data_IF_953867963376
#
_entry.id   IF_953867963376
#
_cell.length_a   1.000
_cell.length_b   1.000
_cell.length_c   1.000
_cell.angle_alpha   90.00
_cell.angle_beta   90.00
_cell.angle_gamma   90.00
#
_symmetry.space_group_name_H-M   'P 1'
#
loop_
_entity.id
_entity.type
_entity.pdbx_description
1 polymer ?
#
# COMPACT_ATOMS: atom_id res chain seq x y z
N UNK A 1 -5.20 -16.67 41.85
CA UNK A 1 -4.26 -16.82 40.51
C UNK A 1 -4.67 -17.11 39.66
N UNK A 2 -4.87 -17.07 38.53
CA UNK A 2 -5.29 -18.43 37.16
C UNK A 2 -3.83 -18.05 36.60
N UNK A 3 -3.76 -19.20 36.53
CA UNK A 3 -2.23 -19.97 35.62
C UNK A 3 -3.11 -19.90 34.65
N UNK A 4 -1.82 -18.83 33.71
CA UNK A 4 -2.17 -18.46 32.61
C UNK A 4 -1.84 -19.57 31.81
N UNK A 5 -2.80 -20.01 30.87
CA UNK A 5 -2.60 -21.08 30.42
C UNK A 5 -1.66 -21.00 29.00
N UNK A 6 -0.32 -21.54 29.47
CA UNK A 6 0.90 -21.49 28.38
C UNK A 6 0.88 -22.40 27.35
N UNK A 7 -0.74 -22.97 27.07
CA UNK A 7 0.10 -23.52 26.04
C UNK A 7 0.60 -23.27 24.53
N UNK A 8 1.75 -23.47 24.32
CA UNK A 8 2.61 -23.20 23.42
C UNK A 8 1.69 -24.01 22.20
N UNK A 9 1.16 -22.86 21.02
CA UNK A 9 0.38 -23.66 19.90
C UNK A 9 1.10 -23.94 19.36
N UNK A 10 0.37 -25.27 18.88
CA UNK A 10 1.20 -26.27 17.96
C UNK A 10 1.41 -25.78 16.51
N UNK A 11 2.50 -25.13 16.40
CA UNK A 11 2.93 -24.87 15.46
C UNK A 11 3.20 -25.26 13.99
N UNK A 12 3.32 -26.89 14.23
CA UNK A 12 3.57 -27.71 13.15
C UNK A 12 2.73 -28.08 11.87
N UNK A 13 1.62 -27.38 12.03
CA UNK A 13 0.20 -27.11 11.41
C UNK A 13 0.71 -26.55 10.56
N UNK A 14 1.60 -25.00 11.17
CA UNK A 14 1.74 -23.88 10.15
C UNK A 14 2.77 -24.27 9.67
N UNK A 15 3.88 -24.84 10.31
CA UNK A 15 4.99 -25.39 9.40
C UNK A 15 4.75 -26.33 7.73
N UNK A 16 3.82 -27.18 8.19
CA UNK A 16 3.43 -27.55 7.15
C UNK A 16 2.70 -26.76 6.44
N UNK A 17 2.20 -25.91 6.45
CA UNK A 17 1.19 -25.02 5.42
C UNK A 17 2.51 -23.78 4.85
N UNK A 18 3.12 -23.83 5.97
CA UNK A 18 4.75 -22.64 5.09
C UNK A 18 5.26 -23.84 4.22
N UNK A 19 5.25 -24.75 4.25
CA UNK A 19 6.15 -25.79 3.86
C UNK A 19 7.65 -26.08 3.73
N UNK A 20 7.71 -25.44 5.32
CA UNK A 20 9.21 -25.13 6.18
C UNK A 20 9.47 -25.57 7.06
N UNK A 21 10.05 -26.21 7.52
CA UNK A 21 10.32 -26.46 8.87
C UNK A 21 11.77 -25.94 9.24
N UNK A 22 11.56 -25.68 10.94
CA UNK A 22 12.46 -24.45 11.22
C UNK A 22 13.25 -25.74 12.17
N UNK A 23 14.68 -25.13 11.95
CA UNK A 23 15.77 -25.64 12.88
C UNK A 23 15.48 -25.24 14.55
N UNK A 24 15.24 -23.77 14.57
CA UNK A 24 14.70 -23.11 15.89
C UNK A 24 13.55 -22.43 15.48
N UNK A 25 12.66 -23.05 16.05
CA UNK A 25 11.21 -22.81 16.48
C UNK A 25 11.01 -21.57 17.03
N UNK A 26 11.87 -20.90 17.77
CA UNK A 26 11.87 -19.60 18.23
C UNK A 26 11.68 -18.58 17.59
N UNK A 27 12.04 -18.59 16.41
CA UNK A 27 11.82 -17.74 15.50
C UNK A 27 10.72 -17.63 14.71
N UNK A 28 9.96 -18.80 14.22
CA UNK A 28 8.25 -18.81 14.20
C UNK A 28 7.58 -18.11 15.18
N UNK A 29 7.68 -18.48 16.24
CA UNK A 29 7.01 -18.41 17.79
C UNK A 29 7.13 -16.98 17.60
N UNK A 30 8.14 -16.47 17.51
CA UNK A 30 8.35 -14.70 17.74
C UNK A 30 7.73 -13.33 16.39
N UNK A 31 8.19 -14.77 15.05
CA UNK A 31 7.16 -13.73 13.88
C UNK A 31 5.77 -14.01 14.56
N UNK A 32 5.10 -14.86 14.61
CA UNK A 32 3.45 -15.14 15.38
C UNK A 32 3.09 -14.27 16.27
N UNK A 33 3.76 -13.65 17.01
CA UNK A 33 3.58 -12.73 18.03
C UNK A 33 3.36 -11.19 18.03
N UNK A 34 2.26 -10.60 18.22
CA UNK A 34 2.05 -8.94 17.79
C UNK A 34 2.24 -8.52 19.74
N UNK A 35 2.95 -7.30 19.41
CA UNK A 35 3.38 -6.21 20.30
C UNK A 35 2.31 -5.85 21.25
N UNK A 36 1.03 -6.39 20.97
CA UNK A 36 0.44 -6.27 21.99
C UNK A 36 0.34 -7.59 23.19
N UNK A 37 0.30 -8.34 22.45
CA UNK A 37 0.18 -9.35 23.55
C UNK A 37 1.76 -9.45 24.38
N UNK A 38 2.80 -9.28 23.56
CA UNK A 38 4.45 -9.23 24.79
C UNK A 38 4.41 -8.14 25.59
N UNK A 39 3.78 -7.13 25.31
CA UNK A 39 3.39 -6.44 26.77
C UNK A 39 2.58 -6.79 27.42
N UNK A 40 1.60 -7.52 27.82
CA UNK A 40 0.60 -8.05 28.26
C UNK A 40 1.83 -9.16 29.41
N UNK A 41 2.91 -9.69 28.26
CA UNK A 41 3.31 -10.63 29.20
C UNK A 41 4.76 -10.09 30.24
N UNK A 42 4.97 -8.58 29.89
CA UNK A 42 6.07 -8.28 31.05
C UNK A 42 5.52 -7.25 32.17
N UNK A 43 6.42 -6.92 32.72
CA UNK A 43 6.11 -5.82 33.85
C UNK A 43 5.92 -4.42 33.65
N UNK A 44 5.46 -3.36 34.01
CA UNK A 44 5.43 -2.48 33.30
C UNK A 44 7.04 -1.90 33.83
N UNK A 45 7.94 -0.79 32.79
CA UNK A 45 9.53 -1.02 32.89
C UNK A 45 10.43 -2.01 32.10
N UNK A 46 9.72 -2.83 31.74
CA UNK A 46 10.56 -4.03 31.32
C UNK A 46 9.94 -4.40 29.17
N UNK A 47 9.88 -3.06 29.07
CA UNK A 47 9.82 -2.76 27.60
C UNK A 47 10.92 -3.04 26.37
N UNK A 48 12.27 -3.25 27.27
CA UNK A 48 12.96 -4.06 26.31
C UNK A 48 12.49 -5.58 26.01
N UNK A 49 12.68 -5.83 26.93
CA UNK A 49 12.25 -7.49 27.05
C UNK A 49 10.69 -7.93 26.25
N UNK A 50 10.03 -6.98 26.03
CA UNK A 50 8.84 -6.99 25.16
C UNK A 50 9.41 -7.13 23.45
N UNK A 51 10.21 -6.17 23.25
CA UNK A 51 10.57 -5.93 22.01
C UNK A 51 11.24 -7.46 21.66
N UNK A 52 11.65 -8.07 22.54
CA UNK A 52 12.60 -9.32 21.75
C UNK A 52 11.36 -10.39 21.85
N UNK A 53 10.43 -10.10 22.35
CA UNK A 53 9.19 -11.17 21.86
C UNK A 53 8.21 -11.22 20.94
N UNK A 54 8.32 -9.64 20.61
CA UNK A 54 7.25 -9.85 19.39
C UNK A 54 7.82 -8.87 17.84
N UNK A 55 7.18 -9.21 17.26
CA UNK A 55 7.62 -9.09 15.27
C UNK A 55 7.79 -8.23 14.65
N UNK A 56 7.84 -6.83 15.22
CA UNK A 56 8.24 -6.01 14.70
C UNK A 56 9.53 -5.77 14.05
N UNK A 57 10.60 -6.34 14.91
CA UNK A 57 12.04 -6.32 13.80
C UNK A 57 11.82 -7.57 12.81
N UNK A 58 11.14 -8.32 12.97
CA UNK A 58 11.26 -9.41 12.07
C UNK A 58 10.41 -8.77 10.90
N UNK A 59 9.18 -7.93 10.95
CA UNK A 59 8.70 -7.05 9.57
C UNK A 59 9.89 -6.56 8.74
N UNK A 60 10.43 -5.91 9.62
CA UNK A 60 11.33 -4.65 9.28
C UNK A 60 12.38 -5.44 8.51
N UNK A 61 13.09 -7.06 9.04
CA UNK A 61 13.75 -7.78 7.68
C UNK A 61 13.16 -8.49 7.47
N UNK A 62 11.74 -8.90 7.37
CA UNK A 62 10.99 -9.56 5.98
C UNK A 62 10.52 -8.39 5.06
N UNK A 63 10.12 -6.90 5.05
CA UNK A 63 10.20 -6.20 3.90
C UNK A 63 11.52 -6.52 2.93
N UNK A 64 12.59 -6.28 4.07
CA UNK A 64 13.62 -5.71 3.04
C UNK A 64 14.02 -7.24 2.37
N UNK A 65 13.76 -8.41 2.99
CA UNK A 65 14.18 -9.96 1.98
C UNK A 65 13.16 -10.17 1.13
N UNK A 66 11.67 -9.60 1.35
CA UNK A 66 10.43 -9.94 0.09
C UNK A 66 10.98 -8.91 -0.73
N UNK A 67 11.70 -7.58 -0.80
CA UNK A 67 11.73 -6.69 -1.55
C UNK A 67 12.80 -7.11 -2.46
N UNK A 68 13.68 -7.77 -2.31
CA UNK A 68 14.77 -8.75 -2.78
C UNK A 68 14.46 -9.55 -3.69
N UNK A 69 13.73 -10.79 -2.90
CA UNK A 69 13.37 -11.80 -3.56
C UNK A 69 12.56 -11.71 -4.82
N UNK A 70 11.44 -10.84 -4.76
CA UNK A 70 10.71 -10.48 -5.59
C UNK A 70 11.22 -9.30 -6.77
N UNK A 71 12.23 -8.64 -6.38
CA UNK A 71 13.47 -7.40 -7.17
C UNK A 71 13.77 -8.97 -8.19
N UNK A 72 14.20 -9.86 -7.60
CA UNK A 72 15.29 -10.98 -8.35
C UNK A 72 14.06 -11.54 -9.26
N UNK A 73 13.41 -12.27 -8.98
CA UNK A 73 12.51 -12.97 -9.49
C UNK A 73 12.06 -12.27 -10.87
N UNK A 74 11.88 -11.16 -10.46
CA UNK A 74 11.22 -10.08 -11.63
C UNK A 74 12.23 -9.90 -12.88
N UNK A 75 13.15 -9.46 -12.38
CA UNK A 75 14.71 -9.48 -13.21
C UNK A 75 14.80 -10.30 -14.32
N UNK A 76 14.89 -11.81 -13.33
CA UNK A 76 15.49 -13.23 -13.91
C UNK A 76 14.30 -13.21 -14.65
N UNK A 77 13.01 -13.44 -14.42
CA UNK A 77 11.59 -13.93 -15.78
C UNK A 77 11.43 -13.04 -16.92
N UNK A 78 12.02 -11.27 -16.77
CA UNK A 78 11.23 -10.36 -17.19
C UNK A 78 12.88 -9.05 -18.09
N UNK A 79 13.61 -10.07 -18.93
CA UNK A 79 14.96 -9.15 -18.75
C UNK A 79 14.93 -7.86 -20.02
N UNK A 80 13.61 -8.19 -21.01
CA UNK A 80 13.25 -7.02 -21.74
C UNK A 80 12.52 -5.85 -21.44
N UNK A 81 12.00 -5.81 -20.08
CA UNK A 81 11.42 -4.86 -18.94
C UNK A 81 11.84 -3.67 -18.60
N UNK A 82 11.64 -2.27 -18.74
CA UNK A 82 11.99 -1.12 -17.71
C UNK A 82 11.91 -1.21 -16.76
N UNK A 83 13.38 -0.52 -15.82
CA UNK A 83 13.05 -0.26 -14.58
C UNK A 83 11.40 0.16 -13.74
N UNK A 84 11.23 0.69 -14.90
CA UNK A 84 9.75 1.29 -14.36
C UNK A 84 8.73 0.36 -14.01
N UNK A 85 8.54 -0.81 -15.40
CA UNK A 85 8.23 -1.54 -15.47
C UNK A 85 8.18 -2.59 -14.08
N UNK A 86 9.15 -3.30 -13.78
CA UNK A 86 9.80 -3.80 -13.09
C UNK A 86 9.24 -3.43 -11.20
N UNK A 87 9.35 -1.89 -11.35
CA UNK A 87 9.09 -1.53 -10.16
C UNK A 87 7.69 -1.08 -9.85
N UNK A 88 6.83 -0.95 -10.97
CA UNK A 88 5.21 -1.48 -10.55
C UNK A 88 4.93 -2.39 -10.25
N UNK A 89 5.23 -3.86 -10.79
CA UNK A 89 5.25 -4.75 -10.67
C UNK A 89 5.46 -5.49 -9.54
N UNK A 90 6.30 -5.11 -9.04
CA UNK A 90 7.28 -5.38 -7.36
C UNK A 90 6.51 -4.82 -6.75
N UNK A 91 5.84 -3.17 -6.98
CA UNK A 91 5.23 -2.55 -5.65
C UNK A 91 3.94 -3.30 -5.56
N UNK A 92 2.84 -3.86 -6.40
CA UNK A 92 1.89 -4.56 -6.52
C UNK A 92 2.58 -6.08 -5.94
N UNK A 93 2.91 -6.11 -5.95
CA UNK A 93 3.35 -8.11 -5.11
C UNK A 93 3.59 -7.54 -3.81
N UNK A 94 4.65 -6.81 -3.57
CA UNK A 94 4.65 -6.72 -1.79
C UNK A 94 3.63 -5.81 -1.34
N UNK A 95 2.55 -5.67 -1.92
CA UNK A 95 1.92 -4.34 -1.22
C UNK A 95 0.91 -5.03 -0.05
N UNK A 96 0.79 -4.59 1.28
CA UNK A 96 -0.39 -4.67 1.73
C UNK A 96 -1.65 -5.74 1.03
N UNK A 97 -2.09 -5.40 0.27
CA UNK A 97 -3.40 -5.89 0.17
C UNK A 97 -3.10 -7.35 -0.52
N UNK A 98 -1.39 -7.87 -1.43
CA UNK A 98 -1.36 -8.97 -1.64
C UNK A 98 -0.69 -9.74 -0.36
N UNK A 99 -0.09 -9.10 0.38
CA UNK A 99 0.44 -9.67 1.92
C UNK A 99 -0.55 -10.60 2.83
N UNK A 100 -1.57 -9.35 2.94
CA UNK A 100 -2.84 -9.42 4.04
C UNK A 100 -3.66 -10.73 3.36
N UNK A 101 -3.92 -11.03 1.68
CA UNK A 101 -4.43 -11.90 1.17
C UNK A 101 -3.81 -13.40 1.38
N UNK A 102 -2.24 -13.39 0.87
CA UNK A 102 -1.52 -14.76 1.07
C UNK A 102 -1.60 -14.82 2.36
N UNK A 103 -1.55 -13.75 3.74
CA UNK A 103 -1.70 -14.36 4.90
C UNK A 103 -2.55 -14.84 5.52
N UNK A 104 -4.22 -14.99 5.07
CA UNK A 104 -5.20 -15.43 4.73
C UNK A 104 -5.68 -16.69 4.27
N UNK A 105 -4.82 -17.12 3.19
CA UNK A 105 -4.55 -18.70 2.43
C UNK A 105 -3.81 -19.68 3.36
N UNK A 106 -2.55 -18.96 4.23
CA UNK A 106 -1.98 -19.18 5.10
C UNK A 106 -2.35 -19.80 6.30
N UNK A 107 -3.57 -19.18 6.27
CA UNK A 107 -4.26 -19.16 7.75
C UNK A 107 -3.32 -18.48 9.47
N UNK A 108 -2.54 -17.47 8.74
CA UNK A 108 -1.47 -17.08 9.71
C UNK A 108 -2.78 -16.08 10.67
N UNK A 109 -3.57 -15.92 10.71
CA UNK A 109 -4.29 -15.42 11.73
C UNK A 109 -4.54 -16.02 13.07
N UNK A 110 -4.86 -17.43 12.61
CA UNK A 110 -5.13 -18.28 13.42
C UNK A 110 -4.00 -18.48 14.52
N UNK A 111 -2.38 -18.34 13.85
CA UNK A 111 -1.51 -18.73 14.85
C UNK A 111 -1.39 -16.96 15.32
N UNK A 112 -1.66 -16.44 15.25
CA UNK A 112 -1.40 -14.93 15.68
C UNK A 112 -1.73 -14.91 16.89
N UNK A 113 -0.68 -14.40 17.81
CA UNK A 113 -0.64 -14.45 19.17
C UNK A 113 -1.06 -12.55 19.13
N UNK A 114 -2.00 -12.14 19.81
CA UNK A 114 -2.05 -10.89 20.31
C UNK A 114 -3.10 -10.56 21.49
N UNK A 115 -3.03 -9.40 22.29
CA UNK A 115 -3.33 -9.15 23.14
C UNK A 115 -4.54 -8.99 23.31
N UNK A 116 -5.58 -8.75 24.68
CA UNK A 116 -6.89 -8.54 24.50
C UNK A 116 -7.65 -7.43 24.31
N UNK A 117 -6.93 -6.43 23.79
CA UNK A 117 -7.46 -5.32 23.53
C UNK A 117 -8.13 -5.42 22.13
N UNK A 118 -6.61 -6.02 21.35
CA UNK A 118 -6.36 -6.37 20.02
C UNK A 118 -7.57 -7.36 19.57
N UNK A 119 -7.45 -8.27 20.33
CA UNK A 119 -8.55 -9.40 20.19
C UNK A 119 -9.88 -9.40 20.04
N UNK A 120 -10.09 -8.43 20.81
CA UNK A 120 -11.36 -7.75 20.99
C UNK A 120 -11.75 -6.69 20.06
N UNK A 121 -10.92 -5.98 19.03
CA UNK A 121 -10.94 -5.67 17.86
C UNK A 121 -10.86 -6.26 16.56
N UNK A 122 -10.70 -7.61 16.81
CA UNK A 122 -10.73 -8.00 15.42
C UNK A 122 -9.34 -8.22 14.96
N UNK A 123 -8.48 -8.19 15.47
CA UNK A 123 -6.81 -8.06 15.10
C UNK A 123 -6.68 -9.03 14.75
N UNK A 124 -6.67 -10.18 14.63
CA UNK A 124 -5.85 -11.51 13.69
C UNK A 124 -6.47 -11.36 12.43
N UNK A 125 -7.87 -10.56 11.90
CA UNK A 125 -8.28 -10.44 10.59
C UNK A 125 -7.98 -8.90 10.36
N UNK A 126 -7.08 -8.27 10.88
CA UNK A 126 -6.91 -6.88 10.54
C UNK A 126 -5.90 -6.77 9.05
N UNK A 127 -6.12 -5.87 8.08
CA UNK A 127 -5.30 -6.18 6.71
C UNK A 127 -3.95 -5.82 7.21
N UNK A 128 -3.53 -5.03 8.18
CA UNK A 128 -2.21 -4.59 8.00
C UNK A 128 -1.22 -5.83 9.27
N UNK A 129 -2.18 -6.12 10.17
CA UNK A 129 -1.69 -7.26 10.95
C UNK A 129 -1.48 -8.48 10.58
N UNK A 130 -2.25 -8.95 9.57
CA UNK A 130 -1.73 -9.97 8.60
C UNK A 130 -0.70 -9.56 7.41
N UNK A 131 -0.47 -8.37 6.90
CA UNK A 131 0.40 -8.61 5.97
C UNK A 131 1.74 -8.16 7.11
N UNK A 132 1.65 -7.72 7.87
CA UNK A 132 2.95 -7.50 9.45
C UNK A 132 3.55 -8.86 9.30
N UNK A 133 2.65 -9.74 9.56
CA UNK A 133 2.97 -11.12 10.37
C UNK A 133 3.07 -12.46 8.73
N UNK A 134 2.78 -11.81 7.58
CA UNK A 134 3.50 -12.73 7.04
C UNK A 134 4.88 -12.17 6.61
N UNK A 135 5.16 -10.58 6.73
CA UNK A 135 6.70 -10.19 6.26
C UNK A 135 7.37 -10.78 7.86
N UNK A 136 7.07 -10.91 8.53
CA UNK A 136 7.93 -11.43 10.14
C UNK A 136 7.78 -13.08 9.91
N UNK A 137 6.92 -13.56 9.32
CA UNK A 137 7.35 -15.33 8.79
C UNK A 137 8.43 -15.21 8.01
N UNK A 138 8.12 -14.51 7.11
CA UNK A 138 9.46 -14.39 5.75
C UNK A 138 10.55 -14.36 6.41
N UNK A 139 10.96 -13.53 7.20
CA UNK A 139 12.45 -13.02 7.73
C UNK A 139 12.99 -14.15 9.02
N UNK A 140 11.77 -15.22 9.75
CA UNK A 140 11.98 -16.17 10.39
C UNK A 140 12.45 -17.23 9.54
N UNK A 141 11.95 -17.64 8.15
CA UNK A 141 12.72 -18.04 7.24
C UNK A 141 13.73 -18.41 6.85
N UNK A 142 14.03 -16.77 6.72
CA UNK A 142 15.08 -16.42 5.96
C UNK A 142 16.19 -16.37 7.22
N UNK A 143 16.22 -16.35 8.59
CA UNK A 143 17.03 -15.99 9.50
C UNK A 143 17.50 -17.45 9.82
N UNK A 144 16.56 -18.45 9.94
CA UNK A 144 16.60 -19.76 10.01
C UNK A 144 17.50 -20.85 8.76
N UNK A 145 16.87 -20.74 7.48
CA UNK A 145 17.20 -21.07 6.66
C UNK A 145 18.30 -20.82 5.17
N UNK A 146 18.61 -19.49 5.66
CA UNK A 146 19.14 -18.50 4.43
C UNK A 146 18.16 -18.35 3.45
N UNK A 147 18.72 -17.22 2.42
CA UNK A 147 18.16 -16.54 0.90
C UNK A 147 17.19 -17.79 0.19
N UNK A 148 17.49 -18.95 -0.08
CA UNK A 148 17.49 -20.01 -1.03
C UNK A 148 15.77 -20.24 -0.24
N UNK A 149 16.16 -20.32 1.25
CA UNK A 149 14.48 -21.07 2.00
C UNK A 149 13.37 -19.76 1.76
N UNK A 150 14.12 -18.47 1.88
CA UNK A 150 13.03 -17.65 1.84
C UNK A 150 12.39 -17.26 0.42
N UNK A 151 13.54 -17.32 -0.48
CA UNK A 151 13.00 -17.43 -2.16
C UNK A 151 11.91 -18.50 -2.45
N UNK A 152 12.19 -20.14 -2.32
CA UNK A 152 11.53 -20.87 -2.33
C UNK A 152 10.17 -20.55 -1.72
N UNK A 153 9.99 -19.82 0.19
CA UNK A 153 8.65 -19.52 0.31
C UNK A 153 8.26 -18.53 -0.15
N UNK A 154 8.94 -17.71 -0.93
CA UNK A 154 7.64 -16.55 -1.39
C UNK A 154 7.14 -16.90 -2.70
N UNK A 155 8.04 -17.78 -3.76
CA UNK A 155 8.08 -17.96 -5.11
C UNK A 155 6.11 -19.22 -4.99
N UNK A 156 6.52 -19.80 -3.78
CA UNK A 156 5.49 -20.93 -3.32
C UNK A 156 3.77 -20.15 -3.27
N UNK A 157 4.10 -19.13 -2.28
CA UNK A 157 3.19 -18.00 -1.36
C UNK A 157 2.14 -17.01 -2.58
N UNK A 158 3.31 -17.13 -3.13
CA UNK A 158 3.07 -15.75 -4.34
C UNK A 158 2.59 -15.84 -6.16
N UNK A 159 2.89 -18.04 -6.05
CA UNK A 159 2.92 -17.99 -7.43
C UNK A 159 2.07 -17.73 -8.26
N UNK A 160 0.27 -17.61 -7.61
CA UNK A 160 -0.41 -16.92 -8.71
C UNK A 160 -0.29 -15.56 -8.99
N UNK A 161 0.08 -14.91 -7.96
CA UNK A 161 0.34 -13.55 -8.20
C UNK A 161 1.43 -13.04 -9.40
N UNK A 162 2.51 -14.00 -9.36
CA UNK A 162 4.12 -13.98 -9.96
C UNK A 162 3.50 -14.21 -11.19
N UNK A 163 2.63 -15.23 -11.40
CA UNK A 163 2.23 -15.81 -12.93
C UNK A 163 1.48 -15.08 -13.47
N UNK A 164 0.16 -14.07 -12.77
CA UNK A 164 -0.12 -13.23 -12.88
C UNK A 164 0.14 -11.26 -13.15
N UNK A 165 1.76 -11.89 -13.05
CA UNK A 165 2.35 -10.47 -12.86
C UNK A 165 2.84 -9.89 -14.35
N UNK A 166 2.12 -8.79 -14.87
CA UNK A 166 2.29 -8.23 -16.50
C UNK A 166 2.51 -6.96 -16.24
N UNK A 167 3.08 -6.19 -16.99
CA UNK A 167 2.97 -4.26 -16.74
C UNK A 167 1.92 -3.95 -17.08
N UNK A 168 1.35 -4.22 -17.71
CA UNK A 168 -0.04 -4.22 -17.81
C UNK A 168 -1.00 -3.80 -16.86
N UNK A 169 -0.83 -5.48 -15.92
CA UNK A 169 -1.68 -5.54 -14.68
C UNK A 169 -0.92 -4.89 -13.41
N UNK A 170 0.01 -4.06 -13.55
CA UNK A 170 0.60 -3.37 -12.34
C UNK A 170 0.24 -2.05 -13.15
N UNK A 171 0.21 -1.44 -13.92
CA UNK A 171 0.24 -0.03 -14.37
C UNK A 171 -1.42 -0.08 -14.34
N UNK A 172 -2.37 -0.91 -14.77
CA UNK A 172 -4.00 -0.77 -13.88
C UNK A 172 -3.86 -1.19 -12.68
N UNK A 173 -3.42 -1.45 -11.69
CA UNK A 173 -3.46 -1.39 -10.34
C UNK A 173 -2.83 0.41 -9.82
N UNK A 174 -2.44 0.66 -10.30
CA UNK A 174 -1.76 2.30 -10.15
C UNK A 174 -2.51 2.90 -10.17
N UNK A 175 -2.84 3.09 -11.63
CA UNK A 175 -4.11 4.10 -11.93
C UNK A 175 -5.33 3.83 -10.87
N UNK A 176 -5.99 2.93 -10.54
CA UNK A 176 -6.99 2.90 -9.51
C UNK A 176 -6.50 3.54 -8.13
N UNK A 177 -5.35 2.98 -7.40
CA UNK A 177 -4.73 3.15 -6.36
C UNK A 177 -4.68 4.94 -6.27
N UNK A 178 -3.91 5.08 -7.46
CA UNK A 178 -3.42 6.93 -7.70
C UNK A 178 -4.28 7.58 -7.54
N UNK A 179 -5.53 7.17 -8.58
CA UNK A 179 -6.95 7.91 -8.50
C UNK A 179 -7.56 8.48 -7.21
N UNK A 180 -7.26 6.96 -6.28
CA UNK A 180 -7.95 6.65 -4.63
C UNK A 180 -7.27 7.60 -4.47
N UNK A 181 -5.68 7.53 -3.90
CA UNK A 181 -4.95 8.46 -2.98
C UNK A 181 -5.26 10.19 -3.48
N UNK A 182 -5.56 10.32 -5.03
CA UNK A 182 -5.86 11.73 -5.10
C UNK A 182 -6.81 12.29 -5.05
N UNK A 183 -7.29 11.42 -4.98
CA UNK A 183 -9.33 11.79 -4.55
C UNK A 183 -9.48 12.22 -3.24
N UNK A 184 -8.93 11.28 -2.39
CA UNK A 184 -9.32 11.41 -1.29
C UNK A 184 -8.11 11.97 -0.47
N UNK A 185 -7.52 12.69 -1.09
CA UNK A 185 -5.81 13.87 -0.36
C UNK A 185 -7.14 15.14 -0.64
N UNK A 186 -7.43 15.60 -1.83
CA UNK A 186 -8.58 16.61 -2.48
C UNK A 186 -9.65 17.19 -1.89
N UNK A 187 -10.75 15.95 -2.12
CA UNK A 187 -12.19 15.60 -1.55
C UNK A 187 -12.37 14.84 -0.50
N UNK A 188 -11.37 14.20 0.46
CA UNK A 188 -11.88 13.16 1.11
C UNK A 188 -13.03 11.80 0.64
N UNK A 189 -13.21 11.83 -0.39
CA UNK A 189 -14.20 10.62 -1.45
C UNK A 189 -13.42 9.57 -2.01
N UNK A 190 -13.63 8.66 -1.87
CA UNK A 190 -13.43 7.63 -2.73
C UNK A 190 -13.82 7.15 -4.08
N UNK A 191 -13.67 7.03 -5.28
CA UNK A 191 -14.00 7.59 -6.83
C UNK A 191 -14.90 5.86 -6.60
N UNK A 192 -16.20 5.63 -6.94
CA UNK A 192 -16.94 5.14 -7.62
C UNK A 192 -16.73 4.44 -9.18
N UNK A 193 -16.90 3.42 -9.54
CA UNK A 193 -16.58 2.72 -11.09
C UNK A 193 -18.32 2.31 -11.05
N UNK A 194 -19.05 2.42 -12.34
CA UNK A 194 -20.28 1.85 -12.48
C UNK A 194 -20.02 1.64 -14.28
N UNK A 195 -20.55 0.61 -14.45
CA UNK A 195 -21.00 0.23 -16.09
C UNK A 195 -21.91 0.65 -15.97
N UNK A 196 -21.40 1.50 -17.49
CA UNK A 196 -22.41 2.78 -17.91
C UNK A 196 -23.15 1.99 -18.95
N UNK A 197 -22.21 1.30 -20.02
CA UNK A 197 -23.23 0.27 -21.44
C UNK A 197 -21.96 -1.08 -21.34
N UNK A 198 -22.28 -1.87 -22.54
CA UNK A 198 -21.58 -3.04 -22.90
C UNK A 198 -22.16 -3.34 -24.29
N UNK A 199 -21.25 -2.98 -25.09
CA UNK A 199 -21.68 -3.47 -26.87
C UNK A 199 -20.99 -4.30 -27.50
N UNK A 200 -21.29 -5.02 -28.02
CA UNK A 200 -20.73 -5.84 -28.95
C UNK A 200 -21.31 -7.30 -28.81
N UNK A 201 -20.83 -8.52 -29.44
CA UNK A 201 -21.34 -9.84 -29.17
C UNK A 201 -20.77 -10.60 -27.94
N UNK A 202 -20.91 -11.51 -27.47
CA UNK A 202 -19.96 -11.92 -26.09
C UNK A 202 -18.93 -12.69 -26.53
N UNK A 203 -18.42 -12.48 -27.34
CA UNK A 203 -17.26 -12.78 -28.15
C UNK A 203 -16.06 -11.93 -28.46
N UNK A 204 -16.55 -10.51 -28.71
CA UNK A 204 -15.91 -9.29 -28.78
C UNK A 204 -16.70 -7.92 -27.93
N UNK A 205 -17.43 -8.13 -26.72
CA UNK A 205 -18.12 -7.44 -25.47
C UNK A 205 -16.48 -5.94 -25.64
N UNK A 206 -17.24 -5.27 -25.79
CA UNK A 206 -16.44 -3.18 -25.18
C UNK A 206 -16.95 -2.96 -24.30
N UNK A 207 -16.82 -2.61 -22.74
CA UNK A 207 -17.78 -2.58 -21.88
C UNK A 207 -16.94 -0.81 -21.19
N UNK A 208 -17.97 0.02 -21.11
CA UNK A 208 -18.22 1.61 -21.01
C UNK A 208 -18.09 1.34 -19.79
N UNK A 209 -17.18 2.06 -18.71
CA UNK A 209 -16.89 2.45 -17.24
C UNK A 209 -17.03 3.80 -17.17
N UNK A 210 -17.85 4.20 -16.34
CA UNK A 210 -17.89 5.40 -15.37
C UNK A 210 -17.15 5.64 -13.94
N UNK A 211 -16.22 6.17 -13.92
CA UNK A 211 -15.74 6.49 -12.58
C UNK A 211 -16.11 8.11 -12.29
N UNK A 212 -16.43 8.27 -11.02
CA UNK A 212 -17.28 9.27 -10.40
C UNK A 212 -16.61 9.66 -9.08
N UNK A 213 -16.02 11.04 -8.92
CA UNK A 213 -15.17 11.45 -8.13
C UNK A 213 -15.82 13.01 -7.57
N UNK A 214 -16.95 13.15 -6.43
CA UNK A 214 -17.43 14.64 -6.45
C UNK A 214 -18.54 14.89 -7.29
N UNK A 215 -18.37 15.81 -8.00
CA UNK A 215 -19.15 16.24 -8.51
C UNK A 215 -18.52 15.86 -10.53
N UNK A 216 -17.29 15.46 -10.64
CA UNK A 216 -16.65 14.65 -11.50
C UNK A 216 -16.55 13.25 -12.20
N UNK A 217 -17.12 13.08 -13.24
CA UNK A 217 -16.78 12.15 -13.94
C UNK A 217 -15.94 11.80 -15.10
N UNK A 218 -15.56 10.41 -15.51
CA UNK A 218 -14.68 9.99 -16.75
C UNK A 218 -15.23 8.78 -17.20
N UNK A 219 -14.86 8.84 -18.43
CA UNK A 219 -15.67 7.00 -18.93
C UNK A 219 -14.41 6.90 -20.02
N UNK A 220 -14.49 5.66 -19.41
CA UNK A 220 -13.46 4.78 -19.99
C UNK A 220 -13.52 3.53 -20.64
N UNK A 221 -13.07 2.35 -21.43
CA UNK A 221 -13.69 1.31 -22.15
C UNK A 221 -12.38 0.79 -22.31
N UNK A 222 -12.54 -0.75 -22.53
CA UNK A 222 -12.65 -1.68 -22.49
C UNK A 222 -13.28 -3.33 -22.68
N UNK A 223 -12.31 -4.21 -23.41
CA UNK A 223 -12.87 -5.66 -23.49
C UNK A 223 -13.15 -6.26 -22.40
N UNK A 224 -12.81 -5.81 -20.96
CA UNK A 224 -13.07 -6.70 -19.55
C UNK A 224 -13.69 -5.33 -18.92
N UNK A 225 -14.36 -5.63 -18.04
CA UNK A 225 -15.17 -4.71 -16.77
C UNK A 225 -13.32 -3.56 -16.23
N UNK A 226 -12.77 -4.36 -15.89
CA UNK A 226 -11.39 -3.90 -15.52
C UNK A 226 -10.60 -2.96 -15.98
N UNK A 227 -10.36 -3.59 -17.50
CA UNK A 227 -9.44 -2.90 -18.18
C UNK A 227 -10.19 -1.38 -18.56
N UNK A 228 -11.82 -1.72 -18.92
CA UNK A 228 -12.73 -0.18 -18.91
C UNK A 228 -12.64 1.03 -17.30
N UNK A 229 -12.45 0.08 -16.32
CA UNK A 229 -12.21 1.11 -15.01
C UNK A 229 -10.98 1.46 -14.77
N UNK A 230 -9.72 0.73 -15.61
CA UNK A 230 -8.01 1.25 -15.90
C UNK A 230 -8.34 2.52 -16.54
N UNK A 231 -8.51 2.22 -17.46
CA UNK A 231 -9.01 3.40 -18.94
C UNK A 231 -9.44 4.68 -18.06
N UNK A 232 -10.46 4.53 -17.63
CA UNK A 232 -11.76 5.97 -16.74
C UNK A 232 -10.86 5.97 -15.51
N UNK A 233 -9.99 5.56 -14.97
CA UNK A 233 -9.12 6.25 -13.82
C UNK A 233 -7.46 6.75 -14.54
N UNK A 234 -7.10 6.22 -15.27
CA UNK A 234 -6.16 7.39 -16.27
C UNK A 234 -6.68 8.12 -16.81
N UNK A 235 -7.77 8.26 -17.35
CA UNK A 235 -7.89 9.37 -17.93
C UNK A 235 -9.00 10.60 -17.19
N UNK A 236 -8.90 10.18 -15.77
CA UNK A 236 -9.63 10.82 -14.40
C UNK A 236 -8.19 11.35 -13.79
N UNK A 237 -7.01 10.89 -13.58
CA UNK A 237 -5.73 11.38 -13.26
C UNK A 237 -5.08 12.40 -14.25
N UNK A 238 -5.59 12.15 -15.56
CA UNK A 238 -5.17 13.06 -16.49
C UNK A 238 -5.87 14.58 -16.51
N UNK A 239 -7.10 14.03 -16.18
CA UNK A 239 -7.81 15.39 -15.87
C UNK A 239 -7.97 16.38 -14.70
N UNK A 240 -7.14 15.66 -13.37
CA UNK A 240 -6.46 16.17 -12.44
C UNK A 240 -5.32 16.86 -12.36
N UNK A 241 -4.33 16.32 -13.22
CA UNK A 241 -3.22 16.96 -13.45
C UNK A 241 -3.34 18.30 -13.92
N UNK A 242 -4.14 18.33 -15.59
CA UNK A 242 -4.05 18.78 -16.11
C UNK A 242 -4.88 20.10 -15.45
N UNK A 243 -5.78 19.74 -14.51
CA UNK A 243 -6.62 21.04 -14.45
C UNK A 243 -5.60 22.17 -12.67
N UNK A 244 -4.63 20.98 -12.56
CA UNK A 244 -3.81 21.62 -11.65
C UNK A 244 -2.30 22.57 -12.27
N UNK A 245 -1.97 22.16 -13.48
CA UNK A 245 -1.07 23.09 -14.59
C UNK A 245 -1.76 24.17 -14.84
N UNK A 246 -2.70 24.20 -15.27
CA UNK A 246 -3.85 25.18 -15.58
C UNK A 246 -3.96 26.13 -13.93
N UNK A 247 -4.09 25.94 -13.27
CA UNK A 247 -4.65 26.33 -11.86
C UNK A 247 -2.51 27.30 -12.23
N UNK A 248 -1.75 26.09 -11.48
CA UNK A 248 -0.60 27.44 -11.51
C UNK A 248 0.06 28.25 -12.19
N UNK A 249 -0.57 28.04 -13.50
CA UNK A 249 -0.16 29.15 -14.56
C UNK A 249 -1.10 30.27 -14.61
N UNK A 250 -2.29 30.21 -13.82
CA UNK A 250 -3.21 31.36 -13.87
C UNK A 250 -2.78 32.26 -12.59
N UNK A 251 -2.46 31.50 -11.90
CA UNK A 251 -1.36 32.51 -10.63
C UNK A 251 -0.35 33.51 -10.60
N UNK A 252 0.72 33.47 -11.66
CA UNK A 252 1.20 34.01 -11.82
C UNK A 252 0.50 35.82 -12.45
N UNK A 253 -0.72 36.16 -12.93
CA UNK A 253 -0.97 37.27 -13.70
C UNK A 253 -1.71 37.71 -12.62
N UNK A 254 -2.49 36.73 -11.31
CA UNK A 254 -2.95 38.10 -10.63
C UNK A 254 -2.44 38.55 -9.57
N UNK A 255 -0.96 37.91 -9.40
CA UNK A 255 0.09 38.83 -8.81
C UNK A 255 0.53 39.70 -9.17
N UNK A 256 1.33 40.05 -10.23
CA UNK A 256 1.48 41.02 -11.27
C UNK A 256 0.48 42.68 -11.19
N UNK A 257 -0.95 42.01 -11.26
CA UNK A 257 -1.82 42.93 -11.41
C UNK A 257 -2.04 43.65 -9.97
N UNK A 258 -1.80 42.80 -8.71
CA UNK A 258 -1.72 43.59 -7.60
C UNK A 258 -0.42 44.66 -7.34
N UNK A 259 0.78 44.08 -7.86
CA UNK A 259 1.92 45.04 -7.97
C UNK A 259 1.77 46.28 -8.38
N UNK A 260 1.17 46.34 -9.53
CA UNK A 260 0.76 47.44 -10.62
C UNK A 260 -0.17 48.66 -9.54
N UNK A 261 -1.48 48.17 -9.07
CA UNK A 261 -2.35 48.99 -7.89
C UNK A 261 -1.15 49.69 -6.70
N UNK A 262 -0.28 49.07 -6.39
CA UNK A 262 0.54 49.63 -5.55
C UNK A 262 1.22 50.57 -5.82
N UNK A 263 1.68 51.08 -7.03
CA UNK A 263 2.54 51.68 -7.31
C UNK A 263 2.39 53.28 -7.47
N UNK A 264 0.98 53.87 -7.30
CA UNK A 264 0.51 54.97 -7.17
C UNK A 264 0.54 55.87 -6.04
N UNK A 265 1.17 55.83 -5.80
CA UNK A 265 1.24 57.61 -4.69
C UNK A 265 1.30 58.38 -4.69
N UNK A 266 0.60 59.25 -4.51
CA UNK A 266 -0.05 61.12 -4.62
C UNK A 266 1.32 61.64 -4.38
N UNK A 267 1.66 62.09 -5.38
CA UNK A 267 2.28 63.63 -4.99
C UNK A 267 1.80 64.72 -4.39
N UNK A 268 2.54 64.77 -3.11
CA UNK A 268 1.85 66.19 -2.29
C UNK A 268 2.37 67.11 -2.86
N UNK A 269 1.63 68.17 -3.61
CA UNK A 269 2.18 69.63 -3.90
C UNK A 269 2.55 70.11 -2.67
N UNK A 270 4.08 70.55 -2.71
CA UNK A 270 4.57 72.13 -2.02
C UNK A 270 3.74 73.45 -2.24
N UNK A 271 2.87 73.59 -1.74
CA UNK A 271 3.06 75.17 -1.66
C UNK A 271 3.70 75.93 -0.49
N UNK A 272 4.71 76.94 -1.34
CA UNK A 272 4.94 78.21 -0.29
C UNK A 272 3.87 78.73 -0.06
N UNK A 273 4.05 79.44 1.16
CA UNK A 273 3.42 80.98 2.04
C UNK A 273 4.78 81.64 2.80
N UNK A 274 5.29 82.15 1.94
CA UNK A 274 5.83 83.29 3.02
C UNK A 274 4.69 84.49 3.68
N UNK A 275 4.95 84.69 5.00
CA UNK A 275 4.64 86.42 5.12
C UNK A 275 5.12 86.26 6.84
N UNK A 276 6.24 86.67 7.62
CA UNK A 276 6.26 88.41 8.17
C UNK A 276 5.14 88.29 9.74
N UNK A 277 6.15 88.51 10.18
CA UNK A 277 6.32 89.60 11.48
C UNK A 277 6.77 88.93 12.68
#
# INVERSE_FOLDING_TARGET
>A
MAEADTTVPDLSALEAALGYTFRERAWLERAVTHRSWAHEQVKPGEEEQARRLHNEALEFVGDSVLGLVVAHYLFDANPDLTEGDLSRMKHRLVSTTTLARMAKLLELGEHLRVGRGEEKTGGRRKRALLADVFEAVLAAVYLDGGYEAAAAFVRRALASELDAASPESAAAADHKTLLQERVQALCRMTPTYTVVETEGPPHSRVFHVEVNWGERNTRGTGHTIKSAEMDAACRALEELEGSRQKAEDSEPEAAASRQAADSIEPQATSGEQQAAD
#
